data_IF_632045760545
#
_entry.id   IF_632045760545
#
_cell.length_a   1.000
_cell.length_b   1.000
_cell.length_c   1.000
_cell.angle_alpha   90.00
_cell.angle_beta   90.00
_cell.angle_gamma   90.00
#
_symmetry.space_group_name_H-M   'P 1'
#
loop_
_entity.id
_entity.type
_entity.pdbx_description
1 polymer ?
#
# COMPACT_ATOMS: atom_id res chain seq x y z
N UNK A 1 25.24 -52.28 22.76
CA UNK A 1 24.02 -52.47 21.47
C UNK A 1 24.02 -50.71 21.22
N UNK A 2 24.39 -50.78 20.01
CA UNK A 2 24.15 -49.39 19.47
C UNK A 2 23.64 -48.98 18.54
N UNK A 3 22.52 -48.28 18.74
CA UNK A 3 21.70 -47.40 18.07
C UNK A 3 21.87 -46.33 17.24
N UNK A 4 22.24 -46.95 16.50
CA UNK A 4 22.67 -45.77 15.09
C UNK A 4 21.37 -45.41 14.17
N UNK A 5 20.90 -43.96 15.02
CA UNK A 5 19.43 -43.29 14.41
C UNK A 5 19.62 -42.78 13.26
N UNK A 6 19.47 -42.98 12.08
CA UNK A 6 19.54 -42.61 10.84
C UNK A 6 18.62 -40.97 10.72
N UNK A 7 19.19 -40.20 10.61
CA UNK A 7 18.43 -38.67 10.70
C UNK A 7 18.35 -38.61 9.40
N UNK A 8 17.38 -38.74 8.51
CA UNK A 8 16.91 -38.62 7.45
C UNK A 8 16.96 -36.88 7.27
N UNK A 9 17.79 -36.02 6.34
CA UNK A 9 17.94 -35.26 6.01
C UNK A 9 16.46 -34.60 5.62
N UNK A 10 15.53 -33.98 5.76
CA UNK A 10 14.90 -33.24 5.04
C UNK A 10 15.47 -32.04 4.46
N UNK A 11 15.73 -31.63 3.41
CA UNK A 11 15.37 -30.92 2.26
C UNK A 11 14.35 -29.97 2.54
N UNK A 12 14.16 -29.23 3.20
CA UNK A 12 13.05 -28.12 3.38
C UNK A 12 13.34 -27.11 2.41
N UNK A 13 12.72 -26.79 0.85
CA UNK A 13 12.66 -25.61 -0.07
C UNK A 13 12.29 -24.52 0.56
N UNK A 14 13.40 -23.90 0.54
CA UNK A 14 12.87 -22.35 1.16
C UNK A 14 11.96 -21.75 0.44
N UNK A 15 10.59 -21.59 -0.05
CA UNK A 15 9.71 -21.13 -0.57
C UNK A 15 9.77 -19.93 -0.11
N UNK A 16 10.38 -18.91 -0.93
CA UNK A 16 10.56 -17.55 -1.52
C UNK A 16 9.32 -16.99 -0.74
N UNK A 17 8.87 -16.27 -0.28
CA UNK A 17 7.86 -15.49 0.18
C UNK A 17 7.70 -14.64 -1.03
N UNK A 18 6.66 -14.93 -1.96
CA UNK A 18 6.02 -14.06 -2.98
C UNK A 18 5.61 -12.73 -2.05
N UNK A 19 6.44 -11.89 -2.11
CA UNK A 19 6.15 -10.55 -1.83
C UNK A 19 5.30 -9.93 -2.62
N UNK A 20 3.76 -9.68 -2.64
CA UNK A 20 3.01 -9.73 -3.55
C UNK A 20 2.75 -8.01 -3.04
N UNK A 21 3.49 -7.15 -4.29
CA UNK A 21 3.01 -5.93 -4.79
C UNK A 21 1.71 -5.61 -5.06
N UNK A 22 1.11 -5.25 -4.27
CA UNK A 22 -0.75 -4.57 -4.30
C UNK A 22 -0.26 -3.08 -4.87
N UNK A 23 -0.69 -3.06 -5.77
CA UNK A 23 -0.81 -1.63 -6.93
C UNK A 23 -1.83 -1.17 -6.28
N UNK A 24 -1.36 0.59 -5.65
CA UNK A 24 -1.80 1.57 -5.09
C UNK A 24 -2.64 2.46 -6.18
N UNK A 25 -3.75 2.71 -6.27
CA UNK A 25 -4.50 3.44 -7.36
C UNK A 25 -4.51 4.64 -6.94
N UNK A 26 -4.32 5.55 -7.48
CA UNK A 26 -4.42 7.07 -7.19
C UNK A 26 -5.85 7.12 -7.49
N UNK A 27 -6.29 7.84 -6.49
CA UNK A 27 -8.14 8.15 -6.87
C UNK A 27 -8.82 8.71 -8.05
N UNK A 28 -8.35 8.57 -8.93
CA UNK A 28 -8.99 8.16 -10.51
C UNK A 28 -9.52 6.78 -10.45
N UNK A 29 -10.89 6.81 -10.27
CA UNK A 29 -11.75 6.07 -10.88
C UNK A 29 -11.85 5.69 -12.25
N UNK A 30 -10.76 4.78 -13.02
CA UNK A 30 -11.56 4.87 -14.53
C UNK A 30 -12.46 4.35 -15.11
N UNK A 31 -13.60 5.05 -15.19
CA UNK A 31 -15.05 4.76 -15.46
C UNK A 31 -14.58 4.61 -17.15
N UNK A 32 -14.76 3.07 -17.83
CA UNK A 32 -15.01 3.06 -19.34
C UNK A 32 -16.07 2.68 -19.70
N UNK A 33 -17.19 2.99 -20.54
CA UNK A 33 -18.38 2.95 -20.27
C UNK A 33 -18.31 2.43 -22.22
N UNK A 34 -18.68 1.14 -22.35
CA UNK A 34 -19.15 1.07 -23.41
C UNK A 34 -20.39 -0.18 -23.91
N UNK A 35 -20.85 -0.12 -25.29
CA UNK A 35 -21.80 -1.49 -25.31
C UNK A 35 -22.08 -2.48 -25.15
N UNK A 36 -22.49 -2.70 -24.06
CA UNK A 36 -22.83 -4.72 -23.86
C UNK A 36 -22.29 -5.75 -24.64
N UNK A 37 -22.96 -5.34 -25.91
CA UNK A 37 -23.06 -6.01 -27.10
C UNK A 37 -21.40 -6.32 -27.46
N UNK A 38 -20.42 -5.47 -26.91
CA UNK A 38 -18.62 -5.32 -27.53
C UNK A 38 -17.55 -6.00 -26.46
N UNK A 39 -18.52 -6.39 -25.22
CA UNK A 39 -17.90 -6.35 -24.30
C UNK A 39 -16.89 -7.40 -24.04
N UNK A 40 -17.04 -8.95 -24.82
CA UNK A 40 -16.15 -9.84 -24.98
C UNK A 40 -15.19 -9.28 -25.81
N UNK A 41 -15.28 -8.13 -26.64
CA UNK A 41 -14.08 -8.19 -27.31
C UNK A 41 -13.09 -7.50 -26.67
N UNK A 42 -13.51 -6.60 -25.38
CA UNK A 42 -13.25 -5.93 -24.83
C UNK A 42 -12.36 -6.57 -23.52
N UNK A 43 -12.97 -7.22 -23.30
CA UNK A 43 -12.62 -8.68 -22.11
C UNK A 43 -11.33 -9.05 -22.59
N UNK A 44 -11.28 -10.25 -24.30
CA UNK A 44 -10.67 -10.95 -24.78
C UNK A 44 -9.42 -9.84 -24.97
N UNK A 45 -9.70 -8.61 -25.46
CA UNK A 45 -7.93 -7.90 -25.53
C UNK A 45 -7.57 -7.42 -23.93
N UNK A 46 -8.03 -7.53 -22.94
CA UNK A 46 -7.97 -7.08 -21.84
C UNK A 46 -6.91 -8.38 -21.40
N UNK A 47 -7.69 -9.65 -21.62
CA UNK A 47 -7.10 -10.82 -21.19
C UNK A 47 -5.46 -11.04 -21.56
N UNK A 48 -5.46 -10.24 -23.18
CA UNK A 48 -3.74 -11.01 -23.66
C UNK A 48 -3.05 -9.61 -23.17
N UNK A 49 -3.33 -8.64 -22.73
CA UNK A 49 -2.63 -7.40 -21.99
C UNK A 49 -1.78 -8.08 -20.21
N UNK A 50 -3.08 -8.83 -19.81
CA UNK A 50 -2.68 -9.22 -18.61
C UNK A 50 -2.20 -10.80 -18.81
N UNK A 51 -1.75 -11.48 -19.89
CA UNK A 51 -1.24 -12.77 -20.05
C UNK A 51 0.53 -12.61 -19.81
N UNK A 52 0.82 -11.39 -19.66
CA UNK A 52 2.37 -11.31 -19.63
C UNK A 52 2.99 -11.99 -18.27
N UNK A 53 3.94 -12.17 -17.98
CA UNK A 53 5.00 -12.27 -16.92
C UNK A 53 5.89 -11.36 -16.74
N UNK A 54 5.93 -10.50 -15.60
CA UNK A 54 6.80 -9.84 -15.17
C UNK A 54 7.93 -9.52 -14.02
N UNK A 55 8.63 -9.85 -14.61
CA UNK A 55 10.15 -9.21 -14.04
C UNK A 55 10.44 -8.25 -13.30
N UNK A 56 11.14 -7.90 -12.22
CA UNK A 56 11.16 -6.57 -11.49
C UNK A 56 12.85 -6.60 -11.44
N UNK A 57 13.86 -6.06 -12.16
CA UNK A 57 15.34 -6.04 -11.92
C UNK A 57 15.82 -5.61 -13.19
N UNK A 58 16.99 -5.17 -13.41
CA UNK A 58 17.66 -5.05 -14.04
C UNK A 58 17.40 -3.03 -14.75
N UNK A 59 16.67 -2.17 -14.25
CA UNK A 59 15.88 -1.36 -14.80
C UNK A 59 14.83 -1.27 -15.25
N UNK A 60 13.82 -2.31 -15.56
CA UNK A 60 12.75 -2.32 -16.73
C UNK A 60 11.46 -2.50 -15.72
N UNK A 61 10.94 -1.13 -15.28
CA UNK A 61 9.82 -1.22 -14.41
C UNK A 61 8.49 -2.10 -15.08
N UNK A 62 7.78 -1.76 -14.49
CA UNK A 62 6.36 -2.88 -14.90
C UNK A 62 5.62 -2.02 -16.12
N UNK A 63 6.00 -0.35 -15.80
CA UNK A 63 5.38 0.65 -16.94
C UNK A 63 6.05 0.44 -18.47
N UNK A 64 6.98 -0.18 -18.21
CA UNK A 64 7.72 -0.44 -19.50
C UNK A 64 7.06 -1.67 -20.21
N UNK A 65 7.44 -2.68 -19.27
CA UNK A 65 6.99 -4.28 -19.66
C UNK A 65 5.38 -3.90 -20.26
N UNK A 66 4.34 -3.29 -19.55
CA UNK A 66 3.21 -3.24 -19.94
C UNK A 66 3.00 -2.15 -21.31
N UNK A 67 3.81 -1.35 -21.44
CA UNK A 67 4.14 -0.71 -22.85
C UNK A 67 4.10 -2.17 -23.55
N UNK A 68 5.23 -2.79 -23.53
CA UNK A 68 5.48 -4.06 -24.29
C UNK A 68 4.72 -4.73 -24.49
N UNK A 69 3.67 -4.80 -23.68
CA UNK A 69 2.85 -5.88 -23.62
C UNK A 69 1.38 -5.41 -24.84
N UNK A 70 1.72 -4.11 -25.16
CA UNK A 70 0.64 -3.33 -26.30
C UNK A 70 1.23 -3.95 -27.32
N UNK A 71 2.56 -4.08 -27.69
CA UNK A 71 3.48 -4.28 -28.77
C UNK A 71 2.62 -5.83 -28.96
N UNK A 72 3.11 -6.75 -27.98
CA UNK A 72 3.09 -8.14 -28.03
C UNK A 72 1.38 -8.37 -28.68
N UNK A 73 0.70 -7.25 -27.74
CA UNK A 73 -0.93 -7.97 -28.16
C UNK A 73 -1.59 -7.01 -29.21
N UNK A 74 -0.76 -6.02 -30.16
CA UNK A 74 -1.23 -5.33 -31.82
C UNK A 74 -2.20 -6.30 -32.38
N UNK A 75 -1.61 -7.33 -32.74
CA UNK A 75 -2.98 -8.90 -33.79
C UNK A 75 -3.65 -8.61 -33.30
N UNK A 76 -3.83 -9.03 -31.64
CA UNK A 76 -5.22 -9.15 -30.86
C UNK A 76 -6.30 -8.32 -30.97
N UNK A 77 -5.15 -6.77 -30.69
CA UNK A 77 -6.28 -5.29 -30.77
C UNK A 77 -7.20 -5.54 -32.01
N UNK A 78 -6.27 -5.34 -33.12
CA UNK A 78 -6.91 -5.22 -34.58
C UNK A 78 -8.19 -5.64 -34.70
N UNK A 79 -7.76 -7.41 -34.41
CA UNK A 79 -8.76 -8.22 -35.00
C UNK A 79 -10.30 -7.77 -33.63
N UNK A 80 -9.82 -7.79 -32.15
CA UNK A 80 -10.73 -7.20 -32.20
C UNK A 80 -11.76 -5.87 -31.98
N UNK A 81 -11.07 -5.18 -31.96
CA UNK A 81 -11.48 -3.74 -32.71
C UNK A 81 -12.13 -3.92 -33.97
N UNK A 82 -12.06 -4.60 -35.11
CA UNK A 82 -12.78 -5.28 -36.54
C UNK A 82 -14.22 -6.07 -36.17
N UNK A 83 -13.97 -6.77 -35.29
CA UNK A 83 -15.06 -7.76 -34.78
C UNK A 83 -15.53 -7.17 -34.58
N UNK A 84 -15.44 -5.97 -33.33
CA UNK A 84 -16.27 -5.10 -32.47
C UNK A 84 -17.25 -4.38 -33.62
N UNK A 85 -16.67 -3.73 -34.25
CA UNK A 85 -16.91 -2.99 -35.19
C UNK A 85 -18.09 -3.67 -36.60
N UNK A 86 -17.74 -4.58 -36.74
CA UNK A 86 -18.66 -5.86 -37.55
C UNK A 86 -20.20 -5.83 -36.82
N UNK A 87 -19.64 -6.53 -35.60
CA UNK A 87 -20.71 -6.77 -34.68
C UNK A 87 -21.94 -5.62 -34.64
N UNK A 88 -21.08 -4.02 -34.44
CA UNK A 88 -22.35 -2.65 -34.26
C UNK A 88 -22.81 -2.91 -35.47
N UNK A 89 -21.98 -3.07 -36.51
CA UNK A 89 -22.84 -2.56 -37.64
C UNK A 89 -23.86 -3.42 -38.30
N UNK A 90 -24.11 -5.15 -38.07
CA UNK A 90 -24.83 -5.90 -38.10
C UNK A 90 -26.08 -6.21 -37.53
N UNK A 91 -25.41 -5.25 -36.33
CA UNK A 91 -26.77 -5.33 -35.42
C UNK A 91 -27.46 -3.46 -35.75
N UNK A 92 -26.85 -2.68 -36.27
CA UNK A 92 -27.62 -1.33 -36.91
C UNK A 92 -27.32 -0.22 -35.81
N UNK A 93 -26.10 -0.75 -35.16
CA UNK A 93 -25.79 0.11 -34.14
C UNK A 93 -24.49 0.74 -33.97
N UNK A 94 -24.24 1.02 -35.28
CA UNK A 94 -22.93 1.70 -35.62
C UNK A 94 -22.63 3.21 -35.76
N UNK A 95 -24.28 3.45 -35.78
CA UNK A 95 -24.59 5.00 -35.50
C UNK A 95 -23.98 5.58 -34.19
N UNK A 96 -24.99 4.56 -33.07
CA UNK A 96 -24.94 4.81 -31.83
C UNK A 96 -23.23 4.84 -30.77
N UNK A 97 -22.36 3.87 -31.68
CA UNK A 97 -20.98 4.04 -31.06
C UNK A 97 -20.31 3.42 -32.59
N UNK A 98 -19.56 5.18 -33.34
CA UNK A 98 -19.26 4.54 -34.62
C UNK A 98 -17.40 4.01 -34.50
N UNK A 99 -16.97 3.30 -35.53
CA UNK A 99 -15.34 2.80 -35.34
C UNK A 99 -14.21 3.82 -35.03
N UNK A 100 -14.75 4.92 -34.99
CA UNK A 100 -14.13 6.13 -33.89
C UNK A 100 -13.94 5.73 -32.40
N UNK A 101 -15.22 5.72 -32.21
CA UNK A 101 -15.51 5.30 -30.84
C UNK A 101 -15.08 4.03 -29.87
N UNK A 102 -15.47 2.73 -31.33
CA UNK A 102 -14.28 1.48 -30.89
C UNK A 102 -12.94 2.43 -30.78
N UNK A 103 -12.31 2.55 -32.02
CA UNK A 103 -10.57 2.35 -31.79
C UNK A 103 -10.44 3.72 -29.93
N UNK A 104 -11.20 4.43 -29.72
CA UNK A 104 -10.93 5.25 -28.59
C UNK A 104 -11.31 4.46 -27.24
N UNK A 105 -12.09 3.31 -27.20
CA UNK A 105 -12.65 2.40 -26.32
C UNK A 105 -10.96 1.85 -26.25
N UNK A 106 -10.56 0.62 -27.16
CA UNK A 106 -9.30 -0.13 -27.08
C UNK A 106 -8.25 1.07 -26.74
N UNK A 107 -8.35 2.03 -27.03
CA UNK A 107 -6.85 2.76 -26.83
C UNK A 107 -6.97 3.39 -25.28
N UNK A 108 -8.32 3.53 -24.71
CA UNK A 108 -8.37 3.80 -23.34
C UNK A 108 -8.16 2.58 -22.35
N UNK A 109 -8.18 1.43 -23.11
CA UNK A 109 -7.74 0.24 -22.13
C UNK A 109 -5.87 0.22 -22.14
N UNK A 110 -5.93 0.65 -23.44
CA UNK A 110 -4.00 0.66 -23.44
C UNK A 110 -3.68 1.74 -22.23
N UNK A 111 -4.07 2.71 -22.29
CA UNK A 111 -3.76 3.54 -21.38
C UNK A 111 -4.08 3.42 -20.20
N UNK A 112 -5.09 2.81 -19.69
CA UNK A 112 -5.24 2.04 -18.54
C UNK A 112 -4.12 1.20 -17.92
N UNK A 113 -3.90 0.12 -19.01
CA UNK A 113 -2.89 -0.55 -18.90
C UNK A 113 -1.63 -0.27 -18.45
N UNK A 114 -1.12 0.54 -19.27
CA UNK A 114 0.64 1.41 -19.33
C UNK A 114 0.40 1.97 -17.42
N UNK A 115 -0.91 2.88 -17.54
CA UNK A 115 -0.94 3.77 -15.88
C UNK A 115 -1.07 2.69 -14.74
N UNK A 116 -1.50 1.49 -14.71
CA UNK A 116 -1.21 0.42 -14.20
C UNK A 116 0.22 0.02 -13.73
N UNK A 117 0.84 -0.03 -14.64
CA UNK A 117 2.44 -0.15 -14.49
C UNK A 117 3.39 0.74 -13.67
N UNK A 118 3.05 2.01 -14.34
CA UNK A 118 3.33 3.39 -13.25
C UNK A 118 3.15 3.33 -12.08
N UNK A 119 1.47 3.09 -12.20
CA UNK A 119 1.08 2.70 -10.26
C UNK A 119 1.67 1.56 -9.29
N UNK A 120 2.10 0.31 -10.36
CA UNK A 120 3.02 -0.43 -9.73
C UNK A 120 4.68 -0.03 -9.43
N UNK A 121 4.66 0.43 -10.66
CA UNK A 121 6.47 1.46 -10.32
C UNK A 121 6.17 1.97 -8.87
N UNK A 122 5.86 3.00 -8.94
CA UNK A 122 5.51 4.03 -7.94
C UNK A 122 5.58 3.14 -6.18
N UNK A 123 4.63 2.14 -6.24
CA UNK A 123 4.24 1.44 -5.25
C UNK A 123 5.22 0.60 -4.83
N UNK A 124 6.21 0.02 -5.60
CA UNK A 124 7.49 -0.76 -5.72
C UNK A 124 8.32 0.02 -5.47
N UNK A 125 8.74 1.23 -5.42
CA UNK A 125 10.01 2.36 -5.20
C UNK A 125 9.90 2.70 -3.91
N UNK A 126 8.78 3.15 -3.49
CA UNK A 126 7.93 3.40 -2.26
C UNK A 126 8.90 2.20 -1.25
N UNK A 127 8.18 0.97 -1.82
CA UNK A 127 8.48 -0.11 -0.30
C UNK A 127 10.35 -0.33 -0.35
N UNK A 128 10.84 0.04 -1.66
CA UNK A 128 12.13 -0.59 -1.51
C UNK A 128 13.06 1.04 -0.90
N UNK A 129 12.44 2.30 -0.95
CA UNK A 129 13.01 3.44 0.15
C UNK A 129 12.98 2.85 0.85
N UNK A 130 11.77 2.89 1.39
CA UNK A 130 11.55 2.42 3.08
C UNK A 130 11.77 1.67 3.42
N UNK A 131 11.99 0.30 2.61
CA UNK A 131 13.12 -0.58 3.06
C UNK A 131 14.60 -0.15 3.08
N UNK A 132 15.20 0.43 2.93
CA UNK A 132 17.27 0.78 2.40
C UNK A 132 16.46 1.92 3.82
N UNK A 133 15.74 2.91 3.84
CA UNK A 133 15.67 3.84 4.98
C UNK A 133 15.29 2.82 6.49
N UNK A 134 14.62 1.49 6.46
CA UNK A 134 14.43 0.88 7.41
C UNK A 134 16.28 -0.12 7.69
N UNK A 135 16.77 -0.53 6.59
CA UNK A 135 18.14 -1.21 6.67
C UNK A 135 19.53 -0.03 7.37
N UNK A 136 19.38 1.04 7.13
CA UNK A 136 19.70 2.52 7.33
C UNK A 136 19.73 3.03 8.88
N UNK A 137 18.39 2.94 8.93
CA UNK A 137 17.87 3.16 10.47
C UNK A 137 18.11 2.01 11.31
N UNK A 138 18.07 0.66 10.98
CA UNK A 138 18.76 -0.10 11.90
C UNK A 138 19.91 -0.23 12.40
N UNK A 139 20.82 0.01 11.45
CA UNK A 139 22.34 0.30 11.52
C UNK A 139 22.62 1.56 12.18
N UNK A 140 21.60 2.87 12.47
CA UNK A 140 22.08 4.05 13.24
C UNK A 140 21.33 3.38 14.85
N UNK A 141 20.58 2.25 14.85
CA UNK A 141 19.64 1.59 16.31
C UNK A 141 20.90 1.55 17.10
N UNK A 142 21.75 0.36 16.59
CA UNK A 142 23.29 0.00 17.19
C UNK A 142 24.52 1.01 17.58
N UNK A 143 23.93 2.29 17.51
CA UNK A 143 24.47 3.47 18.20
C UNK A 143 23.65 3.78 19.20
N UNK A 144 24.03 5.03 19.94
CA UNK A 144 23.40 5.30 21.57
C UNK A 144 22.58 6.84 20.63
N UNK A 145 21.61 6.70 20.71
CA UNK A 145 20.58 8.14 20.16
C UNK A 145 21.20 9.44 20.35
N UNK A 146 21.05 10.70 19.45
CA UNK A 146 21.43 11.75 19.75
C UNK A 146 20.36 12.19 20.82
N UNK A 147 21.26 12.95 21.76
CA UNK A 147 20.21 13.29 23.15
C UNK A 147 18.86 13.74 22.75
N UNK A 148 18.62 14.53 21.61
CA UNK A 148 17.42 15.20 21.56
C UNK A 148 16.23 13.94 21.19
N UNK A 149 16.60 12.45 20.86
CA UNK A 149 16.19 11.46 20.12
C UNK A 149 15.50 11.06 21.21
N UNK A 150 16.44 10.83 22.45
CA UNK A 150 16.89 10.19 23.54
C UNK A 150 15.04 10.83 24.04
N UNK A 151 15.22 12.46 24.47
CA UNK A 151 14.47 13.20 24.98
C UNK A 151 12.85 13.04 24.20
N UNK A 152 12.65 12.92 22.98
CA UNK A 152 11.69 12.97 22.34
C UNK A 152 10.69 11.93 22.63
N UNK A 153 11.51 10.39 22.90
CA UNK A 153 11.07 9.26 23.17
C UNK A 153 10.58 9.26 24.69
N UNK A 154 11.40 10.05 25.95
CA UNK A 154 11.24 10.27 26.62
C UNK A 154 9.22 10.96 27.14
N UNK A 155 9.41 11.91 26.36
CA UNK A 155 7.78 12.47 26.12
C UNK A 155 7.07 11.90 25.50
N UNK A 156 7.48 10.79 24.70
CA UNK A 156 6.92 9.67 24.38
C UNK A 156 6.06 8.89 25.08
N UNK A 157 7.01 8.34 25.82
CA UNK A 157 6.53 7.45 26.80
C UNK A 157 6.12 7.78 27.93
N UNK A 158 6.38 9.47 28.37
CA UNK A 158 5.95 9.86 29.68
C UNK A 158 4.26 10.11 29.11
N UNK A 159 3.39 10.03 27.87
CA UNK A 159 2.69 10.96 27.36
C UNK A 159 1.91 9.03 27.52
N UNK A 160 2.22 8.16 26.97
CA UNK A 160 1.60 6.52 26.98
C UNK A 160 1.15 6.14 28.10
N UNK A 161 2.50 6.56 29.31
CA UNK A 161 2.33 6.22 30.35
C UNK A 161 0.96 6.69 31.42
N UNK A 162 1.09 8.12 30.76
CA UNK A 162 -0.16 8.95 31.33
C UNK A 162 -1.63 8.75 30.80
N UNK A 163 -1.92 8.39 29.86
CA UNK A 163 -2.68 7.20 28.85
C UNK A 163 -3.02 6.29 29.85
N UNK A 164 -2.39 4.96 29.91
CA UNK A 164 -2.27 4.17 30.26
C UNK A 164 -3.09 4.29 32.26
N UNK A 165 -2.12 4.89 32.83
CA UNK A 165 -2.44 4.66 34.50
C UNK A 165 -3.85 5.90 34.43
N UNK A 166 -3.94 6.74 34.35
CA UNK A 166 -5.33 7.71 34.31
C UNK A 166 -5.89 7.61 33.17
N UNK A 167 -6.19 6.67 31.68
CA UNK A 167 -6.89 6.60 30.93
C UNK A 167 -8.27 5.53 31.45
N UNK A 168 -7.90 4.55 32.04
CA UNK A 168 -9.24 3.82 32.67
C UNK A 168 -9.88 4.54 33.74
N UNK A 169 -8.98 5.36 34.79
CA UNK A 169 -10.13 6.05 35.25
C UNK A 169 -10.98 7.36 35.04
N UNK A 170 -10.76 7.58 33.95
CA UNK A 170 -11.19 8.79 33.12
C UNK A 170 -12.73 8.09 32.44
N UNK A 171 -11.86 6.63 31.59
CA UNK A 171 -12.90 6.29 30.95
C UNK A 171 -14.51 5.54 31.74
N UNK A 172 -13.54 5.38 33.03
CA UNK A 172 -14.81 5.19 33.94
C UNK A 172 -15.98 6.58 34.58
N UNK A 173 -15.18 7.53 34.48
CA UNK A 173 -16.02 8.61 34.70
C UNK A 173 -17.13 8.71 33.37
N UNK A 174 -16.53 8.44 32.12
CA UNK A 174 -17.23 8.98 30.95
C UNK A 174 -18.22 8.16 30.55
N UNK A 175 -18.34 6.98 31.44
CA UNK A 175 -19.59 5.60 31.69
C UNK A 175 -20.81 5.77 32.60
N UNK A 176 -20.27 7.33 33.55
CA UNK A 176 -21.37 7.80 34.35
C UNK A 176 -22.50 8.50 33.70
N UNK A 177 -23.58 8.46 34.35
CA UNK A 177 -24.77 9.36 33.46
C UNK A 177 -24.87 10.79 33.68
N UNK A 178 -24.14 11.30 35.00
CA UNK A 178 -23.59 12.60 35.44
C UNK A 178 -22.15 12.55 35.70
N UNK A 179 -21.99 13.52 35.59
CA UNK A 179 -20.34 14.20 36.20
C UNK A 179 -20.12 15.01 37.43
N UNK A 180 -19.80 15.02 38.10
CA UNK A 180 -19.22 15.53 39.34
C UNK A 180 -18.45 16.61 39.56
N UNK A 181 -18.18 17.64 40.06
CA UNK A 181 -16.81 18.59 39.71
C UNK A 181 -15.84 18.17 40.09
N UNK A 182 -15.65 17.04 40.95
CA UNK A 182 -14.39 15.97 41.09
C UNK A 182 -14.20 15.73 39.55
N UNK A 183 -15.15 14.31 39.19
CA UNK A 183 -14.54 14.07 37.88
C UNK A 183 -14.62 15.26 36.79
N UNK A 184 -15.34 16.26 36.66
CA UNK A 184 -14.57 17.12 35.73
C UNK A 184 -13.25 18.20 35.77
N UNK A 185 -12.98 18.16 37.00
CA UNK A 185 -11.56 18.72 37.57
C UNK A 185 -10.54 17.35 36.96
N UNK A 186 -11.01 15.75 37.05
CA UNK A 186 -10.08 15.09 36.76
C UNK A 186 -9.60 14.97 35.27
N UNK A 187 -11.00 15.03 34.43
CA UNK A 187 -10.69 15.00 33.12
C UNK A 187 -10.14 16.04 32.56
N UNK A 188 -10.50 16.88 32.97
CA UNK A 188 -9.62 18.46 32.87
C UNK A 188 -7.86 18.40 33.21
N UNK A 189 -7.64 18.03 33.96
CA UNK A 189 -6.06 17.52 34.71
C UNK A 189 -5.70 16.94 33.44
N UNK A 190 -6.03 15.59 33.24
CA UNK A 190 -5.59 14.28 32.32
C UNK A 190 -5.23 14.95 31.02
N UNK A 191 -6.74 15.64 30.39
CA UNK A 191 -6.35 16.72 29.11
C UNK A 191 -4.79 17.36 28.81
N UNK A 192 -5.37 18.29 30.09
CA UNK A 192 -4.09 19.40 30.04
C UNK A 192 -2.91 18.95 30.21
N UNK A 193 -2.71 17.69 30.93
CA UNK A 193 -1.70 16.73 30.87
C UNK A 193 -0.85 16.42 29.74
N UNK A 194 -1.77 15.65 28.78
CA UNK A 194 -2.08 15.36 27.50
C UNK A 194 -1.56 16.25 26.27
N UNK A 195 -2.30 17.45 26.64
CA UNK A 195 -1.91 18.47 25.46
C UNK A 195 -0.55 19.16 25.98
N UNK A 196 -0.13 19.26 27.13
CA UNK A 196 1.20 19.40 27.42
C UNK A 196 2.28 18.75 26.84
N UNK A 197 2.48 17.43 26.83
CA UNK A 197 3.49 16.45 26.62
C UNK A 197 2.94 16.43 24.90
N UNK A 198 1.69 16.45 24.56
CA UNK A 198 1.95 16.57 23.05
C UNK A 198 2.30 18.02 22.27
N UNK A 199 2.35 18.74 23.10
CA UNK A 199 3.02 20.06 22.72
C UNK A 199 4.47 20.28 22.75
N UNK A 200 4.75 19.20 23.87
CA UNK A 200 6.42 19.91 23.88
C UNK A 200 6.94 18.63 22.74
N UNK A 201 6.40 17.45 22.83
CA UNK A 201 7.02 16.39 21.60
C UNK A 201 7.02 17.29 20.29
N UNK A 202 5.83 17.98 19.84
CA UNK A 202 5.11 18.80 18.69
C UNK A 202 6.97 19.77 18.49
N UNK A 203 7.10 20.31 19.68
CA UNK A 203 8.35 21.50 19.55
C UNK A 203 9.41 20.98 19.94
N UNK A 204 9.69 19.95 20.31
CA UNK A 204 11.38 18.64 20.28
C UNK A 204 11.31 18.34 18.80
N UNK A 205 10.41 17.89 17.79
CA UNK A 205 10.55 17.19 16.89
C UNK A 205 10.74 18.55 15.93
N UNK A 206 10.11 20.04 15.76
CA UNK A 206 11.21 20.94 15.30
C UNK A 206 12.11 21.00 14.82
N UNK A 207 12.96 20.88 16.28
CA UNK A 207 14.29 21.23 17.22
C UNK A 207 14.93 19.69 16.58
N UNK A 208 14.46 18.78 16.19
CA UNK A 208 14.73 17.64 16.30
C UNK A 208 14.31 16.28 15.41
N UNK A 209 14.69 16.73 14.04
CA UNK A 209 13.43 16.34 12.79
C UNK A 209 13.33 14.69 12.33
N UNK A 210 14.98 14.15 12.64
CA UNK A 210 15.76 12.57 13.14
C UNK A 210 14.75 12.16 14.21
N UNK A 211 13.76 12.49 15.39
CA UNK A 211 12.92 11.77 15.99
C UNK A 211 11.74 11.58 15.18
N UNK A 212 11.09 11.92 13.93
CA UNK A 212 10.15 11.73 13.39
C UNK A 212 10.17 10.16 12.86
N UNK A 213 11.32 9.25 12.63
CA UNK A 213 11.14 8.19 11.86
C UNK A 213 11.18 6.96 12.82
N UNK A 214 10.91 6.79 14.09
CA UNK A 214 10.93 5.69 14.72
C UNK A 214 9.47 5.31 15.52
N UNK A 215 8.39 6.29 14.67
CA UNK A 215 7.21 5.83 15.49
C UNK A 215 6.94 4.31 15.58
N UNK A 216 7.35 3.70 14.54
CA UNK A 216 6.84 2.55 13.59
C UNK A 216 7.10 1.40 14.31
N UNK A 217 8.37 1.13 15.23
CA UNK A 217 9.23 0.09 15.98
C UNK A 217 8.27 -0.60 16.82
N UNK A 218 7.39 -0.17 17.69
CA UNK A 218 6.79 -0.72 18.71
C UNK A 218 5.69 -1.97 18.33
N UNK A 219 4.89 -2.45 17.51
CA UNK A 219 3.81 -2.78 16.79
C UNK A 219 4.13 -4.11 16.41
N UNK A 220 4.64 -4.50 16.60
CA UNK A 220 5.47 -6.04 15.57
C UNK A 220 5.82 -6.94 16.62
N UNK A 221 4.66 -7.31 17.73
CA UNK A 221 5.07 -8.91 18.33
C UNK A 221 4.88 -9.58 17.65
N UNK A 222 6.17 -10.35 17.21
CA UNK A 222 6.02 -11.65 16.47
C UNK A 222 5.46 -12.97 17.38
N UNK A 223 4.56 -13.72 16.40
CA UNK A 223 4.10 -14.57 17.77
C UNK A 223 4.80 -15.96 18.13
N UNK A 224 5.50 -15.81 18.96
CA UNK A 224 6.29 -16.95 19.69
C UNK A 224 5.94 -18.45 19.33
N UNK A 225 6.72 -19.38 18.69
CA UNK A 225 7.11 -20.75 18.95
C UNK A 225 5.78 -21.46 19.28
#
# INVERSE_FOLDING_TARGET
MIATASAALTLIFAQAASDRVRAEYPDQQWELEYPALIGGFVDDYYSCLKGGSYVIGDGSGFEDQYRGDIQRCRKQASEMEAGANELLARRGRDADTPPTQVANIFETVRRIHVERGASLDRATNSRIVASNAYAEAREVADAAPPPCVAYVNELREARQNHMETQGESVKAIYDKPEYTQDDQRLIATYNAELMRLTGAITLELRACPQANYRVYEEGAETPEG
#
